data_IF_518637790495
#
_entry.id   IF_518637790495
#
_cell.length_a   1.000
_cell.length_b   1.000
_cell.length_c   1.000
_cell.angle_alpha   90.00
_cell.angle_beta   90.00
_cell.angle_gamma   90.00
#
_symmetry.space_group_name_H-M   'P 1'
#
loop_
_entity.id
_entity.type
_entity.pdbx_description
1 polymer ?
#
# COMPACT_ATOMS: atom_id res chain seq x y z
N UNK A 1 -13.53 -12.07 20.11
CA UNK A 1 -14.87 -12.64 19.26
C UNK A 1 -15.23 -12.03 17.67
N UNK A 2 -14.83 -12.65 16.66
CA UNK A 2 -15.07 -11.36 15.08
C UNK A 2 -16.58 -11.46 14.95
N UNK A 3 -16.86 -10.49 14.87
CA UNK A 3 -17.94 -9.72 14.72
C UNK A 3 -18.77 -10.26 13.16
N UNK A 4 -18.49 -11.16 12.74
CA UNK A 4 -18.65 -11.39 11.23
C UNK A 4 -19.13 -12.76 10.78
N UNK A 5 -20.31 -12.81 10.06
CA UNK A 5 -21.02 -14.33 9.86
C UNK A 5 -20.22 -15.17 9.03
N UNK A 6 -19.77 -16.38 9.39
CA UNK A 6 -19.28 -17.49 8.57
C UNK A 6 -19.36 -16.95 7.36
N UNK A 7 -20.03 -16.68 6.53
CA UNK A 7 -20.34 -16.04 5.04
C UNK A 7 -19.54 -15.15 4.78
N UNK A 8 -19.37 -14.07 5.39
CA UNK A 8 -18.09 -13.02 5.41
C UNK A 8 -16.87 -13.49 5.70
N UNK A 9 -16.53 -14.40 6.50
CA UNK A 9 -15.35 -14.70 6.39
C UNK A 9 -15.07 -15.33 5.76
N UNK A 10 -15.57 -16.44 4.95
CA UNK A 10 -15.36 -16.59 3.86
C UNK A 10 -15.31 -15.90 2.62
N UNK A 11 -16.63 -15.01 2.17
CA UNK A 11 -16.15 -14.00 1.56
C UNK A 11 -14.80 -13.23 1.39
N UNK A 12 -14.07 -12.81 2.97
CA UNK A 12 -13.24 -11.99 2.77
C UNK A 12 -11.87 -13.13 2.59
N UNK A 13 -11.55 -14.60 2.80
CA UNK A 13 -11.07 -15.57 2.54
C UNK A 13 -10.61 -15.42 1.36
N UNK A 14 -11.90 -15.68 0.46
CA UNK A 14 -11.49 -15.31 -1.02
C UNK A 14 -11.14 -14.50 -1.59
N UNK A 15 -11.59 -13.10 -1.63
CA UNK A 15 -11.19 -11.94 -1.92
C UNK A 15 -9.60 -11.89 -1.38
N UNK A 16 -9.19 -12.51 -0.55
CA UNK A 16 -7.66 -12.03 0.16
C UNK A 16 -7.55 -13.03 -1.20
N UNK A 17 -7.65 -14.42 -0.70
CA UNK A 17 -7.19 -15.46 -2.06
C UNK A 17 -6.58 -15.05 -3.60
N UNK A 18 -7.75 -14.24 -4.10
CA UNK A 18 -8.07 -13.59 -5.18
C UNK A 18 -7.34 -12.38 -5.39
N UNK A 19 -6.51 -12.05 -4.71
CA UNK A 19 -5.96 -10.68 -4.58
C UNK A 19 -4.20 -10.86 -4.56
N UNK A 20 -4.09 -12.21 -3.69
CA UNK A 20 -3.06 -12.49 -3.84
C UNK A 20 -2.48 -13.43 -4.62
N UNK A 21 -3.36 -13.46 -6.18
CA UNK A 21 -2.96 -14.56 -7.21
C UNK A 21 -2.91 -16.03 -6.76
N UNK A 22 -3.68 -16.40 -5.73
CA UNK A 22 -3.94 -17.88 -5.64
C UNK A 22 -4.60 -19.18 -6.00
N UNK A 23 -5.73 -18.22 -7.10
CA UNK A 23 -6.23 -18.92 -7.81
C UNK A 23 -5.48 -19.53 -9.14
N UNK A 24 -4.19 -18.56 -9.62
CA UNK A 24 -4.11 -19.24 -10.70
C UNK A 24 -2.93 -19.90 -10.33
N UNK A 25 -1.75 -19.65 -8.84
CA UNK A 25 -0.23 -20.00 -8.80
C UNK A 25 -0.75 -21.74 -7.93
N UNK A 26 -1.21 -21.51 -7.36
CA UNK A 26 -1.29 -22.62 -6.34
C UNK A 26 -2.96 -23.12 -5.57
N UNK A 27 -3.73 -23.14 -7.07
CA UNK A 27 -4.86 -24.25 -6.73
C UNK A 27 -4.80 -25.30 -8.04
N UNK A 28 -5.31 -26.33 -7.50
CA UNK A 28 -5.69 -27.30 -8.39
C UNK A 28 -6.68 -27.91 -9.05
N UNK A 29 -7.88 -26.61 -8.97
CA UNK A 29 -9.09 -27.01 -9.83
C UNK A 29 -8.85 -25.59 -11.01
N UNK A 30 -8.76 -26.48 -12.46
CA UNK A 30 -8.62 -26.07 -13.95
C UNK A 30 -9.05 -24.87 -13.63
N UNK A 31 -10.70 -25.21 -13.46
CA UNK A 31 -12.01 -23.88 -13.33
C UNK A 31 -11.13 -22.49 -12.78
N UNK A 32 -10.95 -22.70 -11.64
CA UNK A 32 -10.15 -21.15 -10.16
C UNK A 32 -9.14 -20.87 -11.20
N UNK A 33 -8.30 -21.70 -11.80
CA UNK A 33 -6.93 -21.06 -12.34
C UNK A 33 -7.18 -20.04 -13.53
N UNK A 34 -8.64 -20.34 -14.17
CA UNK A 34 -8.73 -19.65 -15.70
C UNK A 34 -9.48 -18.48 -14.93
N UNK A 35 -10.60 -18.68 -14.25
CA UNK A 35 -11.71 -17.25 -13.74
C UNK A 35 -10.84 -16.39 -12.74
N UNK A 36 -9.34 -16.95 -12.27
CA UNK A 36 -8.87 -15.99 -11.67
C UNK A 36 -9.54 -16.15 -10.20
N UNK A 37 -10.92 -16.83 -9.83
CA UNK A 37 -11.79 -16.98 -7.93
C UNK A 37 -11.38 -18.47 -8.07
N UNK A 38 -11.60 -18.61 -6.03
CA UNK A 38 -11.58 -19.73 -5.78
C UNK A 38 -13.05 -19.94 -5.49
N UNK A 39 -13.34 -21.16 -6.43
CA UNK A 39 -15.23 -21.80 -6.11
C UNK A 39 -15.38 -22.60 -5.30
N UNK A 40 -14.40 -23.44 -4.75
CA UNK A 40 -14.49 -24.72 -4.24
C UNK A 40 -13.65 -24.24 -2.25
N UNK A 41 -14.56 -24.59 -1.58
CA UNK A 41 -14.24 -24.69 -0.35
C UNK A 41 -14.22 -25.83 0.38
N UNK A 42 -13.87 -26.04 1.98
CA UNK A 42 -13.82 -27.42 2.50
C UNK A 42 -15.11 -27.36 2.99
N UNK A 43 -15.56 -27.94 3.84
CA UNK A 43 -16.66 -27.94 4.14
C UNK A 43 -16.80 -27.83 5.96
N UNK A 44 -15.53 -28.57 6.32
CA UNK A 44 -15.27 -28.58 7.82
C UNK A 44 -14.90 -27.31 8.32
N UNK A 45 -13.43 -26.66 7.48
CA UNK A 45 -12.69 -25.46 7.52
C UNK A 45 -13.01 -24.07 6.72
N UNK A 46 -14.31 -23.88 6.06
CA UNK A 46 -15.37 -23.33 5.22
C UNK A 46 -13.63 -22.45 4.22
N UNK A 47 -12.86 -22.79 4.33
CA UNK A 47 -11.65 -22.16 4.29
C UNK A 47 -11.32 -22.47 2.16
N UNK A 48 -10.90 -21.43 1.22
CA UNK A 48 -10.48 -21.85 -0.13
C UNK A 48 -9.67 -22.72 -0.48
N UNK A 49 -10.21 -24.08 -1.45
CA UNK A 49 -9.16 -24.81 -1.53
C UNK A 49 -7.67 -24.74 -1.97
N UNK A 50 -7.32 -23.47 -2.01
CA UNK A 50 -6.16 -22.81 -2.67
C UNK A 50 -5.00 -22.77 -1.57
N UNK A 51 -5.56 -23.37 -0.73
CA UNK A 51 -4.77 -23.00 0.70
C UNK A 51 -4.12 -23.87 0.98
N UNK A 52 -4.71 -25.10 0.62
CA UNK A 52 -4.18 -26.49 0.86
C UNK A 52 -2.96 -26.78 0.30
N UNK A 53 -2.21 -26.50 -0.95
CA UNK A 53 -0.99 -25.88 -1.47
C UNK A 53 0.02 -25.86 -1.30
N UNK A 54 -0.88 -24.14 -0.29
CA UNK A 54 0.50 -23.44 0.70
C UNK A 54 1.17 -24.28 1.17
N UNK A 55 2.45 -23.51 1.52
CA UNK A 55 3.38 -24.19 2.77
C UNK A 55 2.77 -23.30 4.54
N UNK A 56 3.79 -23.26 4.81
CA UNK A 56 3.48 -23.10 6.55
C UNK A 56 3.56 -21.72 6.70
N UNK A 57 4.77 -21.21 5.91
CA UNK A 57 5.09 -19.64 5.74
C UNK A 57 3.84 -19.12 5.10
N UNK A 58 4.08 -19.72 3.62
CA UNK A 58 2.39 -18.59 2.57
C UNK A 58 1.27 -18.78 3.35
N UNK A 59 0.77 -19.62 4.22
CA UNK A 59 -0.52 -19.93 4.73
C UNK A 59 -0.33 -18.65 5.61
N UNK A 60 0.96 -18.94 6.71
CA UNK A 60 0.92 -17.46 7.89
C UNK A 60 0.42 -16.49 7.27
N UNK A 61 1.17 -15.81 6.49
CA UNK A 61 1.47 -14.17 5.43
C UNK A 61 -0.32 -14.42 5.01
N UNK A 62 -0.64 -15.52 4.53
CA UNK A 62 -2.43 -15.32 4.16
C UNK A 62 -3.15 -15.24 5.73
N UNK A 63 -3.30 -15.75 6.17
CA UNK A 63 -4.01 -15.23 7.69
C UNK A 63 -3.86 -14.31 8.25
N UNK A 64 -2.10 -14.08 8.38
CA UNK A 64 -2.56 -12.31 8.47
C UNK A 64 -2.54 -11.38 7.76
N UNK A 65 -2.83 -11.60 6.18
CA UNK A 65 -3.65 -10.43 5.71
C UNK A 65 -5.14 -10.70 5.62
N UNK A 66 -5.53 -11.76 5.67
CA UNK A 66 -6.70 -11.76 6.42
C UNK A 66 -7.08 -11.83 7.73
N UNK A 67 -6.80 -11.92 8.87
CA UNK A 67 -6.91 -10.94 10.32
C UNK A 67 -6.88 -9.54 9.84
N UNK A 68 -5.75 -8.43 9.41
CA UNK A 68 -5.78 -7.49 8.95
C UNK A 68 -7.30 -7.09 8.15
N UNK A 69 -7.51 -7.66 7.30
CA UNK A 69 -8.71 -7.50 6.45
C UNK A 69 -9.76 -7.36 6.85
N UNK A 70 -10.26 -8.67 7.87
CA UNK A 70 -11.20 -8.96 8.73
C UNK A 70 -11.44 -7.40 9.70
N UNK A 71 -9.80 -7.15 10.61
CA UNK A 71 -10.04 -6.04 11.02
C UNK A 71 -10.68 -4.24 10.53
N UNK A 72 -10.33 -4.41 9.18
CA UNK A 72 -10.59 -3.27 8.77
C UNK A 72 -11.95 -3.34 8.19
N UNK A 73 -12.53 -4.37 8.01
CA UNK A 73 -13.67 -4.77 7.41
C UNK A 73 -14.78 -4.20 9.17
N UNK A 74 -14.40 -5.03 10.09
CA UNK A 74 -15.18 -4.63 11.56
C UNK A 74 -14.96 -2.74 11.67
N UNK A 75 -13.61 -1.83 11.34
CA UNK A 75 -14.04 -0.47 11.96
C UNK A 75 -14.19 0.49 11.04
N UNK A 76 -13.82 0.30 9.65
CA UNK A 76 -14.77 0.98 8.17
C UNK A 76 -16.11 1.91 9.01
N UNK A 77 -16.82 0.84 9.02
CA UNK A 77 -18.56 1.28 9.27
C UNK A 77 -18.50 1.93 10.52
N UNK A 78 -18.24 1.84 11.19
CA UNK A 78 -18.17 2.57 12.78
C UNK A 78 -17.11 3.59 12.72
N UNK A 79 -16.52 4.04 11.56
CA UNK A 79 -15.08 5.43 11.29
C UNK A 79 -14.41 5.03 12.49
N UNK A 80 -13.63 3.89 12.60
CA UNK A 80 -12.68 3.91 13.58
C UNK A 80 -11.98 3.13 12.49
N UNK A 81 -10.37 3.66 13.23
CA UNK A 81 -9.22 3.07 12.90
C UNK A 81 -9.15 2.11 13.03
N UNK A 82 -8.92 1.05 12.54
CA UNK A 82 -8.66 -0.64 12.45
C UNK A 82 -6.96 -0.43 13.25
N UNK A 83 -7.30 -1.07 14.68
CA UNK A 83 -6.19 -1.72 15.40
C UNK A 83 -5.41 -2.41 14.67
N UNK A 84 -4.31 -2.44 13.69
CA UNK A 84 -3.26 -3.36 13.52
C UNK A 84 -2.53 -3.93 14.44
N UNK A 85 -2.64 -5.51 14.06
CA UNK A 85 -2.53 -6.48 15.30
C UNK A 85 -1.09 -6.86 15.06
N UNK A 86 -0.76 -6.60 13.99
CA UNK A 86 0.28 -7.23 13.20
C UNK A 86 1.83 -6.66 12.80
N UNK A 87 3.06 -6.79 12.88
CA UNK A 87 4.20 -6.27 12.44
C UNK A 87 4.41 -6.27 11.01
N UNK A 88 3.39 -6.57 10.32
CA UNK A 88 3.16 -6.51 8.74
C UNK A 88 3.66 -4.86 8.20
N UNK A 89 4.14 -5.14 7.24
CA UNK A 89 4.35 -3.97 6.34
C UNK A 89 3.35 -3.06 5.76
N UNK A 90 3.43 -1.57 5.42
CA UNK A 90 2.70 -0.56 5.50
C UNK A 90 1.97 -1.37 4.07
N UNK A 91 2.59 -1.82 3.37
CA UNK A 91 1.98 -2.65 2.09
C UNK A 91 1.25 -3.44 1.94
N UNK A 92 1.10 -4.44 3.42
CA UNK A 92 0.09 -5.70 3.52
C UNK A 92 -0.92 -5.00 4.01
N UNK A 93 -1.00 -4.01 4.82
CA UNK A 93 -2.20 -3.14 5.14
C UNK A 93 -2.70 -1.76 4.56
N UNK A 94 -2.31 -1.64 3.58
CA UNK A 94 -2.97 -1.28 2.53
C UNK A 94 -3.40 -2.00 1.44
N UNK A 95 -2.75 -3.20 1.40
CA UNK A 95 -3.76 -4.87 0.71
C UNK A 95 -5.02 -4.93 0.82
N UNK A 96 -5.24 -4.70 2.35
CA UNK A 96 -6.34 -5.16 3.14
C UNK A 96 -7.09 -3.99 3.04
N UNK A 97 -6.77 -3.36 3.23
CA UNK A 97 -7.82 -1.43 2.99
C UNK A 97 -8.39 -1.88 1.46
N UNK A 98 -7.37 -2.09 0.32
CA UNK A 98 -8.30 -2.47 -1.02
C UNK A 98 -9.10 -3.60 -1.19
N UNK A 99 -8.46 -4.64 -0.48
CA UNK A 99 -9.30 -6.11 -0.28
C UNK A 99 -11.13 -5.84 0.32
N UNK A 100 -10.96 -5.09 1.46
CA UNK A 100 -12.49 -4.06 1.44
C UNK A 100 -13.30 -3.29 1.00
N UNK A 101 -12.04 -2.62 0.42
CA UNK A 101 -12.58 -1.62 -0.70
C UNK A 101 -13.81 -2.23 -2.02
N UNK A 102 -13.05 -3.25 -2.28
CA UNK A 102 -13.62 -4.28 -3.68
C UNK A 102 -14.53 -5.21 -2.61
N UNK A 103 -14.74 -4.84 -1.58
CA UNK A 103 -16.38 -6.11 -0.84
C UNK A 103 -17.59 -4.40 -0.09
N UNK A 104 -17.09 -3.58 -0.62
CA UNK A 104 -18.18 -2.33 -0.15
C UNK A 104 -19.29 -2.54 -1.22
N UNK A 105 -20.29 -2.61 -0.80
CA UNK A 105 -21.59 -2.58 -1.80
C UNK A 105 -21.58 -0.35 -2.21
N UNK A 106 -21.94 -0.54 -3.75
CA UNK A 106 -22.21 0.49 -4.46
C UNK A 106 -22.62 1.82 -3.75
N UNK A 107 -23.86 1.86 -2.79
CA UNK A 107 -24.42 2.45 -1.57
C UNK A 107 -23.64 2.81 -0.52
N UNK A 108 -21.95 2.61 -0.07
CA UNK A 108 -21.50 2.90 0.64
C UNK A 108 -20.13 3.21 0.36
N UNK A 109 -20.30 3.01 -1.13
CA UNK A 109 -18.57 4.18 -1.37
C UNK A 109 -18.38 5.41 -1.05
N UNK A 110 -19.43 6.21 -1.08
CA UNK A 110 -18.89 7.62 -0.01
C UNK A 110 -18.36 7.28 1.65
N UNK A 111 -19.36 6.90 1.81
CA UNK A 111 -18.56 6.36 3.29
C UNK A 111 -17.46 6.08 3.51
N UNK A 112 -17.09 4.95 2.75
CA UNK A 112 -15.88 4.59 2.75
C UNK A 112 -14.93 5.21 2.19
N UNK A 113 -14.84 6.15 1.47
CA UNK A 113 -13.78 7.12 0.71
C UNK A 113 -13.90 8.07 2.39
N UNK A 114 -15.13 8.63 2.79
CA UNK A 114 -14.68 9.46 3.85
C UNK A 114 -13.76 8.74 4.88
N UNK A 115 -14.02 7.32 5.35
CA UNK A 115 -13.09 6.64 6.14
C UNK A 115 -12.07 6.82 5.71
N UNK A 116 -11.55 6.06 4.08
CA UNK A 116 -10.31 6.56 3.77
C UNK A 116 -9.59 7.67 4.11
N UNK A 117 -9.73 9.10 3.84
CA UNK A 117 -9.37 10.12 3.86
C UNK A 117 -9.05 10.09 5.26
N UNK A 118 -9.96 9.95 6.61
CA UNK A 118 -9.86 10.04 7.85
C UNK A 118 -8.73 9.21 8.38
N UNK A 119 -8.44 8.23 7.86
CA UNK A 119 -7.13 7.58 8.02
C UNK A 119 -5.95 8.07 7.54
N UNK A 120 -6.42 8.70 6.34
CA UNK A 120 -5.08 9.24 5.91
C UNK A 120 -4.51 10.41 6.34
N UNK A 121 -5.48 11.31 7.12
CA UNK A 121 -5.16 11.89 7.68
C UNK A 121 -4.21 12.22 9.53
N UNK A 122 -4.74 10.86 9.77
CA UNK A 122 -4.42 10.00 10.99
C UNK A 122 -3.39 9.79 11.04
N UNK A 123 -2.86 9.19 9.26
CA UNK A 123 -1.57 8.36 9.58
C UNK A 123 -0.15 9.25 8.68
N UNK A 124 -1.58 10.15 8.47
CA UNK A 124 -0.06 11.59 8.54
C UNK A 124 1.10 12.04 8.93
N UNK A 125 2.60 11.48 8.37
CA UNK A 125 3.68 12.27 9.45
C UNK A 125 3.13 13.55 10.22
N UNK A 126 3.06 13.67 11.40
CA UNK A 126 2.78 14.79 11.77
C UNK A 126 3.89 15.81 11.52
N UNK A 127 3.44 17.58 10.71
CA UNK A 127 4.15 18.11 10.46
C UNK A 127 5.57 18.46 11.43
N UNK A 128 6.65 18.39 10.89
CA UNK A 128 8.06 18.79 11.97
C UNK A 128 7.54 19.81 12.96
N UNK A 129 7.29 20.04 14.18
CA UNK A 129 7.12 20.94 15.02
C UNK A 129 8.38 21.52 14.25
N UNK A 130 8.27 23.21 13.76
CA UNK A 130 8.99 23.96 13.43
C UNK A 130 10.11 23.89 14.74
N UNK A 131 11.27 23.25 14.17
CA UNK A 131 12.35 23.13 14.98
C UNK A 131 12.68 25.04 15.13
N UNK A 132 12.58 25.53 16.30
CA UNK A 132 12.95 26.81 16.68
C UNK A 132 14.38 27.22 16.14
N UNK A 133 14.02 27.91 14.83
CA UNK A 133 15.24 28.18 13.95
C UNK A 133 16.63 28.62 14.90
N UNK A 134 17.22 27.98 14.84
CA UNK A 134 18.65 27.99 15.87
C UNK A 134 19.38 30.02 15.50
N UNK A 135 19.21 31.04 16.46
CA UNK A 135 19.43 32.05 16.63
C UNK A 135 20.59 32.20 15.67
N UNK A 136 20.34 32.53 14.18
CA UNK A 136 21.46 32.77 13.41
C UNK A 136 22.84 33.55 14.06
N UNK A 137 24.12 32.66 14.52
CA UNK A 137 24.31 33.34 15.27
C UNK A 137 25.04 35.19 14.35
N UNK A 138 25.62 35.93 14.74
CA UNK A 138 25.33 37.53 14.28
C UNK A 138 25.73 37.51 12.89
N UNK A 139 25.19 37.56 12.22
CA UNK A 139 26.20 38.13 10.51
C UNK A 139 27.75 38.48 10.95
N UNK A 140 29.06 37.75 11.21
CA UNK A 140 30.41 38.94 10.95
C UNK A 140 30.25 40.17 10.20
N UNK A 141 30.62 41.30 10.12
CA UNK A 141 30.83 42.15 9.20
C UNK A 141 31.07 41.76 8.51
N UNK A 142 30.35 42.19 7.15
CA UNK A 142 31.14 41.82 5.53
C UNK A 142 32.79 41.96 5.33
N UNK A 143 33.13 40.90 5.28
CA UNK A 143 34.73 40.87 4.90
C UNK A 143 34.84 41.97 3.60
N UNK A 144 35.28 42.95 3.51
CA UNK A 144 35.50 43.46 2.10
C UNK A 144 36.10 42.50 1.22
N UNK A 145 35.80 42.13 0.07
CA UNK A 145 35.90 41.28 -0.69
C UNK A 145 37.59 41.46 -1.53
N UNK A 146 38.16 40.46 -0.89
CA UNK A 146 39.60 41.08 -1.55
C UNK A 146 39.50 40.68 -3.05
N UNK A 147 40.84 42.43 -3.38
CA UNK A 147 40.91 42.64 -5.32
C UNK A 147 41.15 41.31 -5.60
N UNK A 148 40.54 40.47 -5.86
CA UNK A 148 41.24 39.25 -6.57
C UNK A 148 40.80 39.76 -8.53
N UNK A 149 41.59 39.94 -9.14
CA UNK A 149 41.78 40.29 -10.39
C UNK A 149 40.73 39.12 -11.13
N UNK A 150 40.01 39.76 -11.82
CA UNK A 150 39.25 38.30 -12.56
C UNK A 150 40.02 37.83 -13.67
N UNK A 151 40.83 36.55 -13.57
CA UNK A 151 41.33 35.84 -14.63
C UNK A 151 40.86 36.26 -15.84
N UNK A 152 42.06 36.69 -17.22
CA UNK A 152 41.58 36.42 -18.14
C UNK A 152 41.41 35.32 -18.86
N UNK A 153 40.66 34.53 -18.40
CA UNK A 153 40.08 33.35 -19.00
C UNK A 153 39.36 33.68 -20.71
N UNK A 154 40.04 33.15 -21.36
CA UNK A 154 39.14 32.84 -23.28
C UNK A 154 37.92 32.65 -22.94
N UNK A 155 37.07 33.37 -23.54
CA UNK A 155 35.32 32.66 -23.94
C UNK A 155 35.71 31.16 -24.15
N UNK A 156 35.71 30.26 -23.30
CA UNK A 156 35.40 28.50 -23.98
C UNK A 156 33.72 28.46 -24.64
N UNK A 157 33.76 28.89 -25.86
CA UNK A 157 32.81 28.35 -26.39
C UNK A 157 32.27 27.12 -26.21
N UNK A 158 30.88 26.71 -24.68
CA UNK A 158 30.59 25.69 -24.82
C UNK A 158 29.55 25.23 -25.87
N UNK A 159 29.67 24.41 -27.13
CA UNK A 159 28.82 23.66 -27.69
C UNK A 159 28.25 22.93 -26.86
N UNK A 160 26.80 22.99 -26.96
CA UNK A 160 25.48 22.51 -26.49
C UNK A 160 25.31 20.82 -27.33
N UNK A 161 25.88 20.07 -27.01
CA UNK A 161 25.71 18.95 -27.40
C UNK A 161 24.29 18.35 -27.54
N UNK A 162 23.35 18.61 -28.58
CA UNK A 162 22.17 18.20 -28.32
C UNK A 162 21.67 16.71 -27.93
N UNK A 163 21.22 16.48 -27.73
CA UNK A 163 21.48 15.09 -27.34
C UNK A 163 19.94 14.41 -27.06
N UNK A 164 20.01 14.06 -28.44
CA UNK A 164 18.60 12.51 -29.33
C UNK A 164 18.29 12.08 -28.53
N UNK A 165 17.36 11.99 -27.71
CA UNK A 165 16.62 10.49 -27.36
C UNK A 165 15.93 9.40 -28.01
N UNK A 166 16.26 8.40 -28.55
CA UNK A 166 15.02 7.85 -29.52
C UNK A 166 14.18 7.23 -28.71
N UNK A 167 13.07 7.72 -29.08
CA UNK A 167 11.61 6.90 -28.93
C UNK A 167 11.16 5.20 -29.41
N UNK A 168 11.39 4.91 -28.31
CA UNK A 168 11.13 3.14 -28.35
C UNK A 168 9.78 3.10 -28.30
N UNK A 169 9.05 2.23 -29.37
CA UNK A 169 7.49 2.20 -29.74
C UNK A 169 7.50 0.84 -28.96
N UNK A 170 6.87 0.69 -28.13
CA UNK A 170 6.43 -0.71 -27.61
C UNK A 170 4.86 -1.20 -28.37
N UNK A 171 4.99 -2.10 -29.18
CA UNK A 171 3.68 -2.71 -29.88
C UNK A 171 3.05 -4.00 -29.01
#
# INVERSE_FOLDING_TARGET
MSRYSPEDRLTIARRVAEMLGLPHMACRHRRCRREGGCWYHFQGSKQPCCLDTLNARQRAFFEEVRADTEHVASSWRVLMLPHWTSSVTEEVRELAVEIVHSLVAKANLDRYAAWRRKRALEMAPRPARPVPSPALPPVPPARSEPDWQKPDWPEMGFETAETTVPLIRVL
#
